data_IF_822306408296
#
_entry.id   IF_822306408296
#
_cell.length_a   1.000
_cell.length_b   1.000
_cell.length_c   1.000
_cell.angle_alpha   90.00
_cell.angle_beta   90.00
_cell.angle_gamma   90.00
#
_symmetry.space_group_name_H-M   'P 1'
#
loop_
_entity.id
_entity.type
_entity.pdbx_description
1 polymer ?
#
# COMPACT_ATOMS: atom_id res chain seq x y z
N UNK A 1 -119.65 67.82 -1.07
CA UNK A 1 -118.27 67.99 -1.16
C UNK A 1 -117.73 67.38 -0.05
N UNK A 2 -117.83 66.11 -0.02
CA UNK A 2 -116.55 65.43 -0.61
C UNK A 2 -117.36 63.23 -1.15
N UNK A 3 -116.76 63.60 -2.02
CA UNK A 3 -117.56 62.09 -2.45
C UNK A 3 -116.92 60.74 -2.52
N UNK A 4 -117.86 59.75 -1.71
CA UNK A 4 -117.03 58.31 -0.89
C UNK A 4 -116.87 57.78 -2.49
N UNK A 5 -116.70 58.40 -3.83
CA UNK A 5 -116.46 57.18 -5.06
C UNK A 5 -114.81 57.37 -4.90
N UNK A 6 -114.20 58.97 -4.81
CA UNK A 6 -112.78 58.71 -5.07
C UNK A 6 -111.86 57.74 -4.69
N UNK A 7 -112.19 58.12 -2.99
CA UNK A 7 -111.17 57.43 -1.93
C UNK A 7 -111.57 55.82 -1.97
N UNK A 8 -112.27 55.02 -2.35
CA UNK A 8 -112.46 53.98 -2.93
C UNK A 8 -111.69 53.64 -4.58
N UNK A 9 -112.03 54.08 -5.29
CA UNK A 9 -111.08 54.22 -6.55
C UNK A 9 -109.25 54.68 -5.66
N UNK A 10 -109.38 55.37 -5.39
CA UNK A 10 -107.48 55.37 -4.71
C UNK A 10 -107.18 54.24 -4.26
N UNK A 11 -107.46 53.81 -3.15
CA UNK A 11 -107.84 52.48 -2.37
C UNK A 11 -107.65 51.10 -3.37
N UNK A 12 -108.09 51.32 -4.52
CA UNK A 12 -108.45 50.62 -5.39
C UNK A 12 -107.31 50.40 -6.60
N UNK A 13 -106.52 51.28 -7.23
CA UNK A 13 -105.21 51.82 -7.36
C UNK A 13 -103.63 52.02 -6.62
N UNK A 14 -104.11 51.85 -5.24
CA UNK A 14 -102.95 51.50 -4.60
C UNK A 14 -102.84 50.16 -4.49
N UNK A 15 -104.00 49.28 -4.06
CA UNK A 15 -103.69 47.99 -3.92
C UNK A 15 -103.52 46.95 -5.12
N UNK A 16 -103.80 47.83 -6.41
CA UNK A 16 -102.53 47.41 -7.39
C UNK A 16 -101.64 47.50 -8.02
N UNK A 17 -101.07 48.72 -7.49
CA UNK A 17 -99.80 49.43 -7.30
C UNK A 17 -98.69 48.28 -6.39
N UNK A 18 -99.30 48.33 -5.14
CA UNK A 18 -98.61 47.31 -3.93
C UNK A 18 -98.53 45.99 -4.41
N UNK A 19 -99.39 45.33 -5.71
CA UNK A 19 -99.43 44.10 -6.14
C UNK A 19 -98.40 43.83 -6.88
N UNK A 20 -97.68 44.83 -7.81
CA UNK A 20 -97.44 45.16 -8.86
C UNK A 20 -96.12 45.32 -8.42
N UNK A 21 -95.92 45.93 -7.19
CA UNK A 21 -94.71 46.15 -6.69
C UNK A 21 -93.79 44.92 -5.75
N UNK A 22 -94.77 44.09 -4.98
CA UNK A 22 -94.94 42.77 -4.84
C UNK A 22 -94.67 41.78 -5.64
N UNK A 23 -94.72 41.94 -6.77
CA UNK A 23 -94.20 41.11 -7.63
C UNK A 23 -92.90 41.40 -8.23
N UNK A 24 -92.56 42.51 -8.94
CA UNK A 24 -91.52 43.51 -9.00
C UNK A 24 -89.96 42.64 -8.04
N UNK A 25 -90.66 43.01 -6.80
CA UNK A 25 -89.51 42.52 -5.57
C UNK A 25 -89.30 41.02 -5.18
N UNK A 26 -90.55 40.21 -5.76
CA UNK A 26 -90.55 38.65 -5.96
C UNK A 26 -89.83 38.01 -6.92
N UNK A 27 -89.72 38.83 -8.27
CA UNK A 27 -88.56 38.44 -9.04
C UNK A 27 -87.42 39.02 -9.03
N UNK A 28 -86.92 40.69 -8.77
CA UNK A 28 -85.87 40.76 -8.26
C UNK A 28 -85.41 39.37 -6.93
N UNK A 29 -85.98 39.54 -6.23
CA UNK A 29 -85.22 38.20 -5.38
C UNK A 29 -85.08 37.38 -5.49
N UNK A 30 -86.12 36.96 -6.41
CA UNK A 30 -85.91 34.98 -6.90
C UNK A 30 -84.38 35.11 -7.47
N UNK A 31 -84.53 36.33 -8.61
CA UNK A 31 -83.18 35.99 -9.80
C UNK A 31 -82.01 36.28 -8.95
N UNK A 32 -81.60 37.13 -7.63
CA UNK A 32 -80.83 37.47 -6.98
C UNK A 32 -80.65 35.88 -5.97
N UNK A 33 -81.34 35.54 -5.77
CA UNK A 33 -81.52 34.15 -5.01
C UNK A 33 -80.48 33.35 -5.91
N UNK A 34 -81.17 33.07 -6.98
CA UNK A 34 -80.61 32.07 -7.88
C UNK A 34 -79.14 32.17 -8.31
N UNK A 35 -78.36 33.57 -8.81
CA UNK A 35 -77.62 33.96 -9.09
C UNK A 35 -76.45 33.54 -7.99
N UNK A 36 -76.97 33.64 -7.05
CA UNK A 36 -76.40 33.64 -5.29
C UNK A 36 -76.38 32.06 -5.65
N UNK A 37 -76.87 31.19 -5.84
CA UNK A 37 -77.23 29.59 -5.69
C UNK A 37 -76.41 29.61 -6.52
N UNK A 38 -75.88 29.69 -7.73
CA UNK A 38 -75.42 28.90 -8.64
C UNK A 38 -73.55 29.65 -8.31
N UNK A 39 -73.03 30.71 -7.53
CA UNK A 39 -72.37 31.12 -7.66
C UNK A 39 -72.09 30.44 -6.34
N UNK A 40 -72.79 29.66 -4.88
CA UNK A 40 -72.30 28.97 -4.04
C UNK A 40 -72.09 27.35 -4.83
N UNK A 41 -72.92 26.98 -5.88
CA UNK A 41 -72.45 25.46 -6.51
C UNK A 41 -71.40 25.79 -7.06
N UNK A 42 -70.58 26.43 -8.19
CA UNK A 42 -69.68 26.87 -8.52
C UNK A 42 -68.32 27.16 -7.49
N UNK A 43 -68.45 27.70 -6.67
CA UNK A 43 -67.43 27.91 -5.47
C UNK A 43 -67.46 26.35 -4.76
N UNK A 44 -68.11 25.42 -4.57
CA UNK A 44 -67.82 24.07 -3.57
C UNK A 44 -67.44 23.10 -4.77
N UNK A 45 -68.08 23.44 -6.44
CA UNK A 45 -67.01 22.52 -7.25
C UNK A 45 -65.47 22.58 -7.22
N UNK A 46 -64.98 24.22 -6.84
CA UNK A 46 -63.77 24.56 -7.33
C UNK A 46 -63.37 23.79 -6.11
N UNK A 47 -63.84 23.90 -4.85
CA UNK A 47 -63.31 23.39 -3.70
C UNK A 47 -63.09 21.73 -3.84
N UNK A 48 -64.12 21.43 -4.65
CA UNK A 48 -64.04 19.91 -4.56
C UNK A 48 -62.81 19.55 -5.59
N UNK A 49 -62.48 20.61 -6.86
CA UNK A 49 -61.48 20.36 -7.59
C UNK A 49 -60.11 19.75 -6.75
N UNK A 50 -60.03 21.38 -6.12
CA UNK A 50 -58.92 21.85 -5.37
C UNK A 50 -58.83 20.42 -4.28
N UNK A 51 -59.15 20.20 -3.55
CA UNK A 51 -59.44 19.33 -2.16
C UNK A 51 -58.80 17.91 -3.20
N UNK A 52 -58.85 17.47 -3.87
CA UNK A 52 -58.29 16.69 -5.03
C UNK A 52 -57.08 16.70 -5.63
N UNK A 53 -56.74 17.81 -6.14
CA UNK A 53 -55.46 18.56 -7.05
C UNK A 53 -54.55 18.53 -5.40
N UNK A 54 -54.76 18.99 -4.38
CA UNK A 54 -53.85 19.06 -3.25
C UNK A 54 -53.58 17.68 -2.59
N UNK A 55 -54.96 16.23 -2.82
CA UNK A 55 -54.41 15.44 -2.18
C UNK A 55 -53.09 14.47 -3.22
N UNK A 56 -53.89 14.75 -4.51
CA UNK A 56 -52.27 14.37 -5.37
C UNK A 56 -50.80 14.58 -5.41
N UNK A 57 -51.24 16.44 -4.91
CA UNK A 57 -49.77 17.51 -5.01
C UNK A 57 -49.61 16.92 -3.90
N UNK A 58 -49.95 16.04 -2.72
CA UNK A 58 -49.39 15.74 -1.49
C UNK A 58 -48.48 14.32 -1.54
N UNK A 59 -49.40 13.42 -2.32
CA UNK A 59 -49.20 12.07 -2.76
C UNK A 59 -47.59 12.73 -3.41
N UNK A 60 -47.68 13.25 -4.30
CA UNK A 60 -46.13 13.29 -5.42
C UNK A 60 -45.24 13.77 -4.41
N UNK A 61 -45.55 14.76 -3.54
CA UNK A 61 -44.34 15.16 -2.65
C UNK A 61 -43.98 13.81 -1.70
N UNK A 62 -44.56 12.85 -1.19
CA UNK A 62 -44.27 11.87 -0.45
C UNK A 62 -43.12 11.27 -1.43
N UNK A 63 -44.20 11.10 -2.72
CA UNK A 63 -42.99 10.05 -3.44
C UNK A 63 -41.64 10.46 -3.78
N UNK A 64 -41.63 11.68 -4.22
CA UNK A 64 -40.51 12.62 -4.49
C UNK A 64 -39.40 12.34 -3.11
N UNK A 65 -39.87 12.71 -2.14
CA UNK A 65 -39.11 12.88 -0.49
C UNK A 65 -38.56 11.32 -0.86
N UNK A 66 -39.77 10.16 -0.75
CA UNK A 66 -39.00 8.91 -1.14
C UNK A 66 -37.52 8.76 -1.74
N UNK A 67 -37.74 9.57 -2.81
CA UNK A 67 -36.93 9.49 -4.05
C UNK A 67 -35.78 10.29 -3.87
N UNK A 68 -35.30 11.40 -2.86
CA UNK A 68 -34.56 12.26 -2.58
C UNK A 68 -33.97 10.89 -1.11
N UNK A 69 -34.64 10.59 -0.34
CA UNK A 69 -33.79 9.83 0.60
C UNK A 69 -33.05 8.63 0.16
N UNK A 70 -33.77 7.42 -1.09
CA UNK A 70 -32.72 6.36 -1.49
C UNK A 70 -31.26 7.45 -1.91
N UNK A 71 -31.35 8.33 -2.81
CA UNK A 71 -30.54 8.91 -3.48
C UNK A 71 -29.25 9.29 -2.58
N UNK A 72 -29.63 10.07 -1.50
CA UNK A 72 -29.01 10.02 -0.16
C UNK A 72 -28.09 9.34 0.31
N UNK A 73 -29.10 8.10 0.29
CA UNK A 73 -28.59 6.58 0.95
C UNK A 73 -27.16 6.11 0.04
N UNK A 74 -28.03 5.93 -1.46
CA UNK A 74 -26.76 5.70 -2.58
C UNK A 74 -25.61 6.23 -2.21
N UNK A 75 -25.58 7.71 -2.38
CA UNK A 75 -24.63 8.35 -2.04
C UNK A 75 -23.57 8.51 -1.28
N UNK A 76 -23.76 8.46 0.13
CA UNK A 76 -23.27 7.78 1.38
C UNK A 76 -22.44 6.54 0.84
N UNK A 77 -23.19 5.22 0.45
CA UNK A 77 -22.74 4.23 0.75
C UNK A 77 -21.75 4.30 -1.01
N UNK A 78 -21.61 4.75 -1.88
CA UNK A 78 -20.81 5.64 -2.20
C UNK A 78 -19.27 6.15 -2.13
N UNK A 79 -20.19 7.63 -1.25
CA UNK A 79 -18.81 7.88 -0.71
C UNK A 79 -18.16 6.93 0.42
N UNK A 80 -18.39 6.11 1.40
CA UNK A 80 -17.68 5.35 1.48
C UNK A 80 -17.00 4.47 1.12
N UNK A 81 -17.36 3.56 0.21
CA UNK A 81 -16.71 2.95 -0.65
C UNK A 81 -15.66 3.69 -1.33
N UNK A 82 -15.77 4.93 -1.93
CA UNK A 82 -14.75 5.50 -2.24
C UNK A 82 -13.62 5.85 -1.75
N UNK A 83 -13.40 5.92 -0.30
CA UNK A 83 -12.52 6.20 0.83
C UNK A 83 -12.16 4.38 1.28
N UNK A 84 -13.15 3.39 0.74
CA UNK A 84 -12.04 2.03 1.19
C UNK A 84 -11.32 1.76 0.14
N UNK A 85 -11.47 2.18 -1.46
CA UNK A 85 -10.82 2.41 -2.32
C UNK A 85 -9.53 3.26 -2.04
N UNK A 86 -9.56 4.28 -1.46
CA UNK A 86 -8.49 4.91 -1.19
C UNK A 86 -7.58 4.31 -0.70
N UNK A 87 -7.98 3.63 1.05
CA UNK A 87 -6.98 2.85 1.93
C UNK A 87 -6.47 2.16 0.62
N UNK A 88 -7.09 1.08 0.18
CA UNK A 88 -6.55 0.16 -0.74
C UNK A 88 -5.57 0.53 -1.41
N UNK A 89 -5.85 1.93 -2.58
CA UNK A 89 -4.48 2.53 -3.21
C UNK A 89 -3.56 2.71 -2.15
N UNK A 90 -3.56 3.43 -1.40
CA UNK A 90 -2.67 3.53 -0.65
C UNK A 90 -1.96 1.62 0.10
N UNK A 91 -2.90 1.09 0.25
CA UNK A 91 -1.48 -0.43 0.78
C UNK A 91 -0.84 -0.92 -0.72
N UNK A 92 -1.86 -0.75 -1.85
CA UNK A 92 -1.36 -1.32 -3.24
C UNK A 92 0.61 -0.58 -3.03
N UNK A 93 0.72 1.05 -2.97
CA UNK A 93 1.27 1.83 -3.00
C UNK A 93 2.62 1.25 -2.32
N UNK A 94 1.75 1.06 -0.87
CA UNK A 94 3.28 0.53 0.17
C UNK A 94 3.74 -0.54 -0.32
N UNK A 95 2.88 -1.68 -0.68
CA UNK A 95 3.67 -3.29 -1.21
C UNK A 95 3.81 -3.19 -2.54
N UNK A 96 4.18 -2.11 -3.55
CA UNK A 96 4.64 -1.68 -4.43
C UNK A 96 6.14 -1.09 -4.36
N UNK A 97 6.43 -0.51 -2.93
CA UNK A 97 7.54 -0.18 -2.43
C UNK A 97 8.32 -1.09 -2.26
N UNK A 98 7.48 -1.66 -1.56
CA UNK A 98 8.58 -3.23 -0.69
C UNK A 98 8.76 -4.07 -1.60
N UNK A 99 8.05 -4.39 -2.57
CA UNK A 99 8.78 -5.09 -4.10
C UNK A 99 9.95 -4.36 -4.52
N UNK A 100 9.87 -3.04 -4.94
CA UNK A 100 11.28 -2.34 -6.00
C UNK A 100 12.22 -2.32 -4.67
N UNK A 101 12.15 -2.65 -3.32
CA UNK A 101 13.13 -2.79 -2.52
C UNK A 101 14.05 -4.03 -2.01
N UNK A 102 12.85 -4.51 -2.08
CA UNK A 102 13.38 -6.54 -2.58
C UNK A 102 14.19 -6.71 -4.11
N UNK A 103 13.84 -5.69 -4.65
CA UNK A 103 14.36 -5.90 -6.06
C UNK A 103 15.65 -5.39 -6.12
N UNK A 104 16.01 -4.52 -6.13
CA UNK A 104 17.31 -3.38 -5.52
C UNK A 104 18.04 -4.51 -4.24
N UNK A 105 17.59 -4.69 -3.92
CA UNK A 105 18.31 -5.64 -2.40
C UNK A 105 18.98 -7.20 -3.42
N UNK A 106 18.26 -7.74 -3.95
CA UNK A 106 18.36 -9.06 -4.90
C UNK A 106 19.50 -8.97 -5.87
N UNK A 107 19.41 -7.57 -6.83
CA UNK A 107 20.23 -7.12 -7.94
C UNK A 107 21.83 -6.62 -7.03
N UNK A 108 21.91 -6.45 -6.04
CA UNK A 108 23.12 -5.51 -5.30
C UNK A 108 23.82 -7.43 -4.92
N UNK A 109 22.58 -8.24 -4.38
CA UNK A 109 24.02 -9.34 -3.99
C UNK A 109 23.92 -10.36 -4.71
N UNK A 110 23.33 -10.32 -5.95
CA UNK A 110 23.46 -11.11 -7.40
C UNK A 110 24.33 -10.15 -7.49
N UNK A 111 25.10 -9.02 -8.33
CA UNK A 111 26.09 -9.25 -8.38
C UNK A 111 27.40 -9.09 -7.72
N UNK A 112 27.04 -9.06 -6.23
CA UNK A 112 28.36 -9.16 -5.90
C UNK A 112 28.54 -10.72 -5.71
N UNK A 113 27.70 -11.22 -5.55
CA UNK A 113 27.90 -12.88 -6.16
C UNK A 113 28.74 -13.23 -7.09
N UNK A 114 28.18 -12.93 -8.07
CA UNK A 114 28.56 -13.01 -9.36
C UNK A 114 30.11 -12.36 -9.46
N UNK A 115 30.72 -11.39 -8.80
CA UNK A 115 31.95 -10.50 -8.42
C UNK A 115 32.96 -12.37 -7.91
N UNK A 116 32.01 -12.40 -6.81
CA UNK A 116 33.17 -13.38 -5.61
C UNK A 116 33.36 -14.75 -6.21
N UNK A 117 32.76 -15.07 -7.53
CA UNK A 117 32.48 -16.06 -8.42
C UNK A 117 33.68 -16.16 -9.05
N UNK A 118 34.36 -14.97 -9.71
CA UNK A 118 34.82 -14.69 -10.73
C UNK A 118 36.33 -14.49 -9.88
N UNK A 119 36.23 -14.00 -8.61
CA UNK A 119 37.33 -13.71 -7.98
C UNK A 119 37.47 -15.43 -7.56
N UNK A 120 36.69 -16.30 -7.42
CA UNK A 120 37.11 -17.94 -6.65
C UNK A 120 37.65 -18.39 -7.95
N UNK A 121 37.06 -18.23 -8.81
CA UNK A 121 37.69 -18.61 -9.97
C UNK A 121 39.14 -18.43 -10.64
N UNK A 122 39.81 -17.28 -10.55
CA UNK A 122 40.50 -17.41 -10.86
C UNK A 122 41.67 -17.57 -9.34
N UNK A 123 41.74 -17.38 -8.42
CA UNK A 123 42.02 -18.15 -7.11
C UNK A 123 42.32 -19.74 -7.19
N UNK A 124 41.02 -19.81 -7.55
CA UNK A 124 40.87 -22.13 -7.77
C UNK A 124 42.17 -21.77 -9.02
N UNK A 125 42.10 -21.11 -10.02
CA UNK A 125 43.37 -21.42 -11.12
C UNK A 125 44.96 -21.59 -10.53
N UNK A 126 44.88 -20.93 -9.75
CA UNK A 126 46.61 -20.18 -8.97
C UNK A 126 46.43 -21.33 -8.04
N UNK A 127 45.90 -21.49 -7.14
CA UNK A 127 45.56 -22.91 -6.81
C UNK A 127 45.78 -24.05 -7.27
N UNK A 128 45.41 -24.55 -8.49
CA UNK A 128 45.64 -25.62 -9.24
C UNK A 128 46.98 -25.76 -10.03
N UNK A 129 47.14 -24.51 -10.22
CA UNK A 129 49.07 -24.38 -10.72
C UNK A 129 49.91 -24.17 -9.61
N UNK A 130 49.40 -24.17 -8.44
CA UNK A 130 50.59 -24.21 -7.14
C UNK A 130 50.55 -25.50 -6.92
N UNK A 131 49.20 -26.10 -6.65
CA UNK A 131 49.45 -27.75 -6.52
C UNK A 131 50.19 -28.78 -7.54
N UNK A 132 50.03 -28.31 -8.81
CA UNK A 132 51.05 -28.73 -10.13
C UNK A 132 52.06 -28.97 -9.86
N UNK A 133 52.73 -27.62 -9.71
CA UNK A 133 53.91 -27.06 -9.86
C UNK A 133 54.12 -25.66 -8.79
N UNK A 134 54.49 -26.91 -7.66
CA UNK A 134 54.96 -25.51 -6.72
C UNK A 134 56.08 -24.52 -6.65
N UNK A 135 56.99 -25.41 -7.36
CA UNK A 135 58.72 -24.63 -7.26
C UNK A 135 58.77 -23.60 -8.59
N UNK A 136 57.64 -23.93 -9.44
CA UNK A 136 57.62 -22.65 -10.40
C UNK A 136 56.70 -21.65 -10.54
N UNK A 137 55.39 -21.75 -9.53
CA UNK A 137 54.23 -21.38 -10.09
C UNK A 137 54.74 -19.85 -9.00
N UNK A 138 55.41 -19.44 -8.47
CA UNK A 138 56.60 -18.18 -7.70
C UNK A 138 54.87 -16.98 -7.72
N UNK A 139 54.07 -17.15 -6.96
CA UNK A 139 53.02 -16.40 -6.99
C UNK A 139 53.73 -15.09 -6.28
N UNK A 140 52.86 -13.73 -7.09
CA UNK A 140 52.86 -12.51 -6.89
C UNK A 140 52.31 -12.01 -5.75
N UNK A 141 52.75 -10.43 -5.28
CA UNK A 141 51.83 -10.47 -4.56
C UNK A 141 50.55 -9.72 -4.36
N UNK A 142 49.77 -9.81 -5.53
CA UNK A 142 48.28 -9.66 -5.75
C UNK A 142 48.08 -11.10 -5.62
N UNK A 143 48.57 -11.99 -6.45
CA UNK A 143 47.78 -12.89 -6.77
C UNK A 143 48.10 -13.98 -5.00
N UNK A 144 49.01 -13.64 -4.27
CA UNK A 144 48.71 -14.08 -2.56
C UNK A 144 47.49 -12.92 -1.76
N UNK A 145 47.56 -11.92 -2.60
CA UNK A 145 46.68 -11.45 -2.00
C UNK A 145 44.84 -11.95 -2.14
N UNK A 146 44.65 -12.29 -3.47
CA UNK A 146 43.42 -12.56 -4.05
C UNK A 146 43.48 -14.54 -3.56
N UNK A 147 44.38 -15.47 -3.63
CA UNK A 147 44.48 -16.47 -2.78
C UNK A 147 44.27 -16.61 -1.40
N UNK A 148 44.76 -15.46 -0.60
CA UNK A 148 44.21 -15.55 0.45
C UNK A 148 43.25 -14.66 0.51
N UNK A 149 42.51 -13.79 0.36
CA UNK A 149 41.30 -13.53 0.06
C UNK A 149 40.45 -14.41 -0.08
N UNK A 150 40.07 -15.08 -1.29
CA UNK A 150 39.37 -16.24 -1.36
C UNK A 150 39.00 -17.61 -0.60
N UNK A 151 40.82 -17.61 -0.16
CA UNK A 151 40.73 -18.61 1.28
C UNK A 151 39.70 -18.56 2.75
N UNK A 152 39.77 -17.07 2.82
CA UNK A 152 39.13 -16.40 3.75
C UNK A 152 37.67 -16.64 4.07
N UNK A 153 37.56 -16.18 2.29
CA UNK A 153 35.86 -16.04 2.38
C UNK A 153 35.16 -17.61 2.21
N UNK A 154 35.88 -18.79 1.61
CA UNK A 154 35.59 -20.07 1.50
C UNK A 154 35.92 -21.19 2.94
N UNK A 155 36.20 -20.23 3.92
CA UNK A 155 36.85 -20.85 5.27
C UNK A 155 36.41 -20.00 6.19
N UNK A 156 35.09 -19.41 6.16
CA UNK A 156 33.92 -18.82 7.23
C UNK A 156 35.22 -17.15 8.04
N UNK A 157 36.48 -16.71 7.13
CA UNK A 157 37.00 -15.82 7.53
C UNK A 157 38.27 -15.86 8.69
N UNK A 158 38.43 -17.05 8.78
CA UNK A 158 39.15 -17.54 9.61
C UNK A 158 40.61 -17.02 9.74
N UNK A 159 41.36 -16.56 8.69
CA UNK A 159 42.42 -15.67 8.40
C UNK A 159 42.05 -14.03 9.18
N UNK A 160 41.10 -13.61 9.01
CA UNK A 160 40.42 -12.26 9.28
C UNK A 160 40.67 -12.62 10.54
N UNK A 161 39.79 -13.76 11.66
CA UNK A 161 40.04 -13.70 12.76
C UNK A 161 41.18 -13.93 13.27
N UNK A 162 41.91 -14.89 12.90
CA UNK A 162 43.06 -15.19 13.48
C UNK A 162 44.27 -14.09 13.57
N UNK A 163 43.64 -12.93 12.19
CA UNK A 163 44.41 -11.41 13.07
C UNK A 163 44.28 -10.80 13.51
N UNK A 164 42.75 -10.97 13.67
CA UNK A 164 42.26 -9.79 14.84
C UNK A 164 42.41 -10.32 16.22
N UNK A 165 42.94 -11.99 15.94
CA UNK A 165 42.41 -12.17 17.83
C UNK A 165 43.95 -12.50 18.29
N UNK A 166 45.13 -12.81 17.00
CA UNK A 166 46.48 -13.11 17.41
C UNK A 166 47.37 -12.28 17.02
N UNK A 167 47.03 -11.38 16.07
CA UNK A 167 47.90 -10.56 15.15
C UNK A 167 49.02 -11.03 14.31
N UNK A 168 48.46 -11.78 13.65
CA UNK A 168 49.44 -13.01 12.69
C UNK A 168 49.74 -12.18 11.67
N UNK A 169 50.69 -12.14 11.20
CA UNK A 169 51.51 -11.43 10.08
C UNK A 169 51.47 -11.81 8.38
N UNK A 170 51.42 -11.07 7.46
CA UNK A 170 50.92 -11.56 6.59
C UNK A 170 51.88 -12.70 5.88
N UNK A 171 53.16 -13.29 6.39
CA UNK A 171 53.76 -14.42 6.04
C UNK A 171 52.99 -15.64 6.65
N UNK A 172 52.22 -15.32 8.26
CA UNK A 172 51.81 -16.61 8.92
C UNK A 172 50.41 -16.40 8.11
N UNK A 173 49.51 -15.87 7.60
CA UNK A 173 48.71 -16.11 6.51
C UNK A 173 49.20 -16.67 5.67
N UNK A 174 49.76 -16.82 4.91
CA UNK A 174 50.35 -17.54 3.60
C UNK A 174 50.53 -19.02 3.93
N UNK A 175 50.85 -19.12 5.40
CA UNK A 175 51.32 -20.16 6.11
C UNK A 175 50.00 -21.36 6.40
N UNK A 176 49.00 -20.12 7.07
CA UNK A 176 47.69 -21.09 7.48
C UNK A 176 46.98 -20.96 6.34
N UNK A 177 47.03 -20.35 4.86
CA UNK A 177 46.73 -20.66 4.10
C UNK A 177 46.69 -22.12 3.12
N UNK A 178 48.13 -22.67 3.03
CA UNK A 178 48.76 -23.93 2.42
C UNK A 178 47.98 -24.77 3.45
N UNK A 179 48.36 -24.47 4.76
CA UNK A 179 47.80 -25.41 5.81
C UNK A 179 46.66 -25.78 5.59
N UNK A 180 45.84 -24.88 5.09
CA UNK A 180 44.30 -25.18 5.34
C UNK A 180 43.50 -25.56 3.85
N UNK A 181 44.44 -25.28 2.86
CA UNK A 181 44.21 -26.35 1.74
C UNK A 181 44.76 -27.64 1.56
N UNK A 182 45.73 -28.38 2.75
CA UNK A 182 46.30 -29.45 2.70
C UNK A 182 47.58 -29.58 1.72
N UNK A 183 48.33 -28.21 1.64
CA UNK A 183 49.59 -28.92 1.47
C UNK A 183 50.39 -29.29 2.24
N UNK A 184 51.05 -30.25 1.49
CA UNK A 184 51.96 -31.57 2.08
C UNK A 184 53.19 -30.46 2.45
N UNK A 185 53.98 -31.07 3.61
CA UNK A 185 55.55 -30.24 4.05
C UNK A 185 56.26 -29.88 2.98
N UNK A 186 56.23 -30.52 2.11
CA UNK A 186 57.50 -30.94 0.84
C UNK A 186 56.66 -29.57 -0.24
N UNK A 187 55.48 -29.14 -0.30
CA UNK A 187 54.64 -28.38 -1.16
C UNK A 187 55.32 -27.00 -0.86
N UNK A 188 54.51 -27.00 0.84
CA UNK A 188 55.33 -25.26 1.54
C UNK A 188 56.54 -25.08 1.78
N UNK A 189 57.11 -26.06 1.70
CA UNK A 189 58.60 -25.76 1.42
C UNK A 189 58.85 -25.46 -0.05
N UNK A 190 58.53 -25.72 -1.07
CA UNK A 190 58.48 -25.55 -2.65
C UNK A 190 57.81 -23.86 -3.01
N UNK A 191 56.70 -23.72 -2.40
CA UNK A 191 56.42 -22.45 -2.31
C UNK A 191 56.98 -21.41 -1.67
N UNK A 192 57.49 -21.30 -0.94
CA UNK A 192 58.22 -20.79 0.34
C UNK A 192 59.48 -20.52 -0.83
N UNK A 193 60.19 -20.86 -1.28
CA UNK A 193 61.55 -21.58 -1.99
C UNK A 193 62.73 -21.41 -0.33
N UNK A 194 62.37 -22.75 0.42
CA UNK A 194 62.75 -22.16 2.37
C UNK A 194 63.31 -23.58 2.04
N UNK A 195 64.37 -23.85 3.67
CA UNK A 195 64.61 -24.53 3.64
C UNK A 195 63.71 -25.15 5.53
N UNK A 196 63.76 -26.24 5.23
CA UNK A 196 63.18 -27.58 6.07
C UNK A 196 63.11 -26.57 7.84
N UNK A 197 64.14 -26.08 8.24
CA UNK A 197 64.64 -25.78 9.36
C UNK A 197 63.44 -24.29 9.07
N UNK A 198 63.98 -23.23 8.42
CA UNK A 198 63.26 -22.01 8.27
C UNK A 198 61.51 -22.57 8.30
N UNK A 199 61.38 -23.06 7.46
CA UNK A 199 59.79 -23.72 7.63
C UNK A 199 59.66 -23.84 9.18
N UNK A 200 60.43 -24.91 9.71
CA UNK A 200 59.51 -25.27 11.26
C UNK A 200 59.61 -23.88 12.38
N UNK A 201 60.97 -22.99 12.05
CA UNK A 201 61.17 -22.15 12.97
C UNK A 201 59.81 -20.81 12.51
N UNK A 202 59.66 -20.71 11.68
CA UNK A 202 58.19 -19.64 10.78
C UNK A 202 56.86 -20.69 11.77
N UNK A 203 56.99 -22.27 11.97
CA UNK A 203 55.58 -22.39 12.43
C UNK A 203 55.63 -22.62 13.73
N UNK A 204 56.99 -22.64 14.22
CA UNK A 204 56.88 -22.36 15.64
C UNK A 204 56.77 -21.18 16.27
N UNK A 205 57.28 -20.50 15.80
CA UNK A 205 56.33 -18.66 15.88
C UNK A 205 54.98 -18.70 15.47
N UNK A 206 54.81 -19.12 14.50
CA UNK A 206 53.23 -19.09 14.56
C UNK A 206 52.31 -19.66 15.56
N UNK A 207 52.82 -20.70 16.21
CA UNK A 207 52.43 -21.54 17.05
C UNK A 207 52.58 -20.92 18.47
N UNK A 208 53.17 -20.72 18.50
CA UNK A 208 53.60 -19.34 19.98
C UNK A 208 52.42 -18.55 19.78
N UNK A 209 52.37 -17.97 18.51
CA UNK A 209 51.57 -16.44 18.35
C UNK A 209 50.12 -16.56 18.62
N UNK A 210 49.59 -18.06 18.40
CA UNK A 210 48.32 -18.71 18.34
C UNK A 210 48.09 -19.10 19.67
N UNK A 211 49.49 -18.91 20.71
CA UNK A 211 49.32 -19.29 22.48
C UNK A 211 48.55 -20.84 22.25
N UNK A 212 49.85 -21.40 21.26
CA UNK A 212 48.99 -22.94 21.24
C UNK A 212 50.08 -23.99 22.17
N UNK A 213 49.41 -24.71 23.09
CA UNK A 213 50.47 -25.70 23.69
C UNK A 213 51.29 -27.01 23.09
N UNK A 214 52.29 -26.96 23.52
CA UNK A 214 53.20 -27.90 22.69
C UNK A 214 52.73 -29.35 22.50
N UNK A 215 51.89 -29.92 22.72
CA UNK A 215 51.25 -30.67 22.62
C UNK A 215 50.29 -30.76 21.43
N UNK A 216 49.99 -29.43 20.61
CA UNK A 216 49.11 -29.08 20.05
C UNK A 216 49.53 -29.24 18.60
N UNK A 217 49.54 -30.04 17.51
CA UNK A 217 49.49 -30.00 16.48
C UNK A 217 49.03 -28.83 15.52
N UNK A 218 50.06 -27.88 15.16
CA UNK A 218 49.32 -26.63 14.62
C UNK A 218 48.35 -27.05 13.02
N UNK A 219 49.25 -27.89 12.04
CA UNK A 219 48.83 -28.08 11.15
C UNK A 219 46.96 -28.95 11.06
N UNK A 220 47.21 -29.14 11.82
CA UNK A 220 45.47 -30.07 12.48
C UNK A 220 45.07 -29.12 12.76
N UNK A 221 45.04 -27.86 13.81
CA UNK A 221 44.52 -26.98 14.55
C UNK A 221 44.14 -26.12 13.26
N UNK A 222 45.09 -25.43 12.46
CA UNK A 222 44.17 -24.82 11.37
C UNK A 222 43.43 -25.45 10.22
N UNK A 223 43.56 -26.90 10.11
CA UNK A 223 43.04 -27.05 8.96
C UNK A 223 40.55 -27.44 9.64
N UNK A 224 41.11 -27.48 11.06
CA UNK A 224 40.09 -27.83 11.55
C UNK A 224 39.48 -26.74 12.41
N UNK A 225 40.31 -25.19 12.17
CA UNK A 225 39.90 -24.11 12.70
C UNK A 225 38.42 -23.90 11.53
N UNK A 226 37.79 -23.19 12.52
CA UNK A 226 36.08 -23.18 11.72
C UNK A 226 36.05 -21.73 11.69
#
# INVERSE_FOLDING_TARGET
>A
MDNPSSLTFFLFCFCWVALIAGAVLGYIIGVRMARSKERHRLVKEKIRKNKVAIYHYQKEKYDYIGQINRLEEDLRNLAEESELYKERIADLDYYQRKVRESEQIIERLSAASEETIELSADAFSLLIQLKQDPVRTNLTKPEWRELLHTTDLLFNNFLTELKQKSGITRHEEEICCLIKWNFPRKDQMAVFNNTTDALTKSKSRLKKRLQLDDKTDLDQFIRLYR
#
